data_IF_554377221236
#
_entry.id   IF_554377221236
#
_cell.length_a   1.000
_cell.length_b   1.000
_cell.length_c   1.000
_cell.angle_alpha   90.00
_cell.angle_beta   90.00
_cell.angle_gamma   90.00
#
_symmetry.space_group_name_H-M   'P 1'
#
loop_
_entity.id
_entity.type
_entity.pdbx_description
1 polymer ?
#
# COMPACT_ATOMS: atom_id res chain seq x y z
N UNK A 1 -21.44 -18.78 -13.43
CA UNK A 1 -20.92 -19.08 -12.91
C UNK A 1 -20.62 -18.47 -11.20
N UNK A 2 -21.12 -18.87 -10.49
CA UNK A 2 -21.39 -18.41 -9.17
C UNK A 2 -20.15 -17.62 -8.57
N UNK A 3 -19.86 -16.28 -7.62
CA UNK A 3 -18.98 -16.00 -7.38
C UNK A 3 -19.20 -15.31 -5.90
N UNK A 4 -18.89 -16.17 -5.08
CA UNK A 4 -18.58 -15.16 -3.75
C UNK A 4 -17.59 -13.92 -3.33
N UNK A 5 -18.38 -13.14 -2.94
CA UNK A 5 -17.86 -11.47 -2.74
C UNK A 5 -18.66 -11.67 -1.00
N UNK A 6 -17.10 -10.65 -0.67
CA UNK A 6 -16.93 -9.76 0.80
C UNK A 6 -17.95 -8.51 0.69
N UNK A 7 -18.79 -8.04 1.19
CA UNK A 7 -18.89 -6.81 1.25
C UNK A 7 -19.15 -6.19 2.38
N UNK A 8 -18.83 -4.67 2.65
CA UNK A 8 -18.38 -4.11 3.71
C UNK A 8 -20.70 -3.38 3.69
N UNK A 9 -21.19 -4.50 4.34
CA UNK A 9 -22.90 -4.32 4.76
C UNK A 9 -23.45 -2.87 5.76
N UNK A 10 -22.41 -2.62 7.25
CA UNK A 10 -22.23 -2.25 8.02
C UNK A 10 -20.64 -1.66 8.57
N UNK A 11 -20.85 -0.56 9.34
CA UNK A 11 -19.76 -0.06 9.79
C UNK A 11 -19.17 -1.41 10.24
N UNK A 12 -17.75 -1.76 10.63
CA UNK A 12 -17.46 -3.26 11.26
C UNK A 12 -18.40 -4.22 10.82
N UNK A 13 -18.63 -4.61 9.76
CA UNK A 13 -19.79 -5.73 9.35
C UNK A 13 -19.62 -5.89 7.82
N UNK A 14 -18.95 -6.89 7.38
CA UNK A 14 -18.89 -7.64 6.15
C UNK A 14 -19.57 -8.97 6.39
N UNK A 15 -19.97 -9.13 5.22
CA UNK A 15 -21.18 -10.26 4.94
C UNK A 15 -20.65 -10.82 3.40
N UNK A 16 -20.46 -12.22 3.72
CA UNK A 16 -20.30 -12.82 2.15
C UNK A 16 -21.57 -13.10 1.34
N UNK A 17 -21.90 -12.49 0.01
CA UNK A 17 -22.66 -13.48 -1.26
C UNK A 17 -22.67 -14.32 -1.81
N UNK A 18 -23.61 -14.75 -2.60
CA UNK A 18 -23.49 -15.17 -3.71
C UNK A 18 -23.84 -14.28 -5.34
N UNK A 19 -22.94 -14.38 -5.82
CA UNK A 19 -23.65 -13.28 -7.57
C UNK A 19 -23.30 -14.03 -8.49
N UNK A 20 -23.76 -14.05 -9.52
CA UNK A 20 -23.48 -14.21 -10.83
C UNK A 20 -22.19 -13.37 -11.41
N UNK A 21 -21.24 -14.11 -12.31
CA UNK A 21 -20.16 -13.58 -12.63
C UNK A 21 -20.76 -13.23 -14.27
N UNK A 22 -20.83 -11.71 -14.49
CA UNK A 22 -21.20 -11.24 -15.47
C UNK A 22 -20.25 -11.33 -16.61
N UNK A 23 -21.07 -11.56 -18.34
CA UNK A 23 -20.44 -11.64 -19.30
C UNK A 23 -19.49 -10.63 -19.74
N UNK A 24 -18.02 -11.40 -19.87
CA UNK A 24 -17.06 -10.91 -20.15
C UNK A 24 -17.30 -9.64 -21.29
N UNK A 25 -17.06 -8.45 -21.23
CA UNK A 25 -16.80 -7.50 -22.44
C UNK A 25 -15.04 -7.69 -23.12
N UNK A 26 -15.28 -7.42 -24.52
CA UNK A 26 -13.85 -7.01 -24.80
C UNK A 26 -12.72 -6.68 -24.16
N UNK A 27 -11.69 -7.02 -24.43
CA UNK A 27 -10.67 -6.58 -23.18
C UNK A 27 -10.42 -6.79 -21.93
N UNK A 28 -11.66 -7.33 -21.41
CA UNK A 28 -11.61 -7.87 -20.02
C UNK A 28 -11.12 -9.86 -19.96
N UNK A 29 -10.48 -9.30 -18.83
CA UNK A 29 -10.05 -11.32 -18.20
C UNK A 29 -10.68 -11.51 -16.91
N UNK A 30 -11.21 -12.73 -16.79
CA UNK A 30 -11.57 -13.07 -15.51
C UNK A 30 -10.27 -14.14 -14.81
N UNK A 31 -9.93 -13.28 -13.62
CA UNK A 31 -8.86 -13.40 -12.48
C UNK A 31 -9.59 -14.12 -11.64
N UNK A 32 -9.57 -15.62 -11.06
CA UNK A 32 -9.50 -16.31 -9.68
C UNK A 32 -8.49 -15.73 -8.96
N UNK A 33 -9.07 -15.28 -7.93
CA UNK A 33 -8.14 -14.76 -6.54
C UNK A 33 -7.64 -15.67 -6.11
N UNK A 34 -6.21 -15.96 -5.51
CA UNK A 34 -5.34 -16.45 -5.14
C UNK A 34 -5.22 -16.03 -3.53
N UNK A 35 -4.83 -14.60 -3.52
CA UNK A 35 -4.45 -13.92 -2.10
C UNK A 35 -4.86 -12.61 -1.99
N UNK A 36 -5.03 -11.87 -1.24
CA UNK A 36 -5.80 -10.18 -1.12
C UNK A 36 -5.13 -9.72 -0.37
N UNK A 37 -4.08 -8.86 -0.08
CA UNK A 37 -4.34 -8.07 1.34
C UNK A 37 -4.64 -7.00 1.66
N UNK A 38 -4.88 -7.25 2.63
CA UNK A 38 -5.85 -6.30 3.76
C UNK A 38 -5.12 -5.06 3.55
N UNK A 39 -5.64 -3.65 3.30
CA UNK A 39 -4.55 -2.57 3.65
C UNK A 39 -5.51 -1.86 4.49
N UNK A 40 -4.49 -0.26 4.80
CA UNK A 40 -5.17 0.70 6.12
C UNK A 40 -6.26 1.56 5.22
N UNK A 41 -6.50 1.66 3.84
CA UNK A 41 -7.94 2.16 3.28
C UNK A 41 -8.89 1.54 3.80
N UNK A 42 -8.47 0.10 3.54
CA UNK A 42 -9.77 -0.46 3.57
C UNK A 42 -10.25 -1.19 5.47
N UNK A 43 -9.11 -0.38 6.78
CA UNK A 43 -9.80 -0.14 7.22
C UNK A 43 -10.55 1.24 7.63
N UNK A 44 -10.11 2.16 7.03
CA UNK A 44 -11.12 3.61 6.93
C UNK A 44 -12.31 3.63 6.61
N UNK A 45 -12.55 2.28 5.54
CA UNK A 45 -13.88 2.20 5.01
C UNK A 45 -14.81 0.93 6.10
N UNK A 46 -13.73 0.03 6.77
CA UNK A 46 -14.13 -0.78 7.67
C UNK A 46 -15.10 0.01 9.17
N UNK A 47 -14.09 1.04 9.54
CA UNK A 47 -14.28 1.53 10.78
C UNK A 47 -14.97 2.87 10.52
N UNK A 48 -14.67 3.93 9.16
CA UNK A 48 -15.58 5.08 9.48
C UNK A 48 -16.39 4.88 8.10
N UNK A 49 -16.60 4.00 7.51
CA UNK A 49 -17.52 4.23 5.93
C UNK A 49 -16.87 5.23 4.73
N UNK A 50 -15.67 5.83 5.11
CA UNK A 50 -15.24 6.07 4.22
C UNK A 50 -13.89 6.76 4.59
N UNK A 51 -13.27 7.98 3.58
CA UNK A 51 -12.00 8.35 4.07
C UNK A 51 -12.41 10.05 4.52
N UNK A 52 -11.54 10.56 5.58
CA UNK A 52 -12.25 11.93 5.96
C UNK A 52 -13.59 12.24 5.68
N UNK A 53 -14.17 13.11 5.23
CA UNK A 53 -15.66 13.57 5.13
C UNK A 53 -15.95 12.98 3.81
N UNK A 54 -15.34 12.27 3.45
CA UNK A 54 -15.69 11.51 1.77
C UNK A 54 -16.37 10.03 2.51
N UNK A 55 -17.79 9.98 2.44
CA UNK A 55 -18.31 8.12 2.83
C UNK A 55 -19.17 7.87 1.43
N UNK A 56 -18.22 6.50 1.74
CA UNK A 56 -18.96 5.84 0.53
C UNK A 56 -20.56 5.03 0.99
N UNK A 57 -21.48 4.96 0.16
CA UNK A 57 -22.52 4.50 -0.08
C UNK A 57 -22.36 2.38 0.33
N UNK A 58 -22.98 2.19 1.28
CA UNK A 58 -23.20 0.67 1.63
C UNK A 58 -24.05 0.26 0.82
N UNK A 59 -24.33 -1.26 0.72
CA UNK A 59 -23.21 -1.87 0.80
C UNK A 59 -21.79 -1.87 -0.23
N UNK A 60 -20.66 -1.95 0.09
CA UNK A 60 -19.53 -1.54 -0.62
C UNK A 60 -18.58 -2.98 -0.90
N UNK A 61 -17.92 -3.33 -1.70
CA UNK A 61 -17.15 -4.00 -1.87
C UNK A 61 -15.55 -3.63 -1.63
N UNK A 62 -14.60 -4.17 -1.11
CA UNK A 62 -13.53 -4.01 -0.82
C UNK A 62 -12.34 -5.17 -1.16
N UNK A 63 -10.81 -4.45 -1.04
CA UNK A 63 -10.21 -5.09 -1.60
C UNK A 63 -9.49 -4.55 -2.83
N UNK A 64 -7.76 -4.28 -2.90
CA UNK A 64 -7.48 -3.72 -4.10
C UNK A 64 -6.03 -4.25 -4.18
N UNK A 65 -5.34 -4.88 -3.39
CA UNK A 65 -3.69 -5.93 -3.28
C UNK A 65 -4.24 -7.12 -4.01
N UNK A 66 -4.47 -7.64 -5.19
CA UNK A 66 -5.06 -8.96 -5.17
C UNK A 66 -3.95 -9.48 -6.04
N UNK A 67 -3.96 -10.52 -6.14
CA UNK A 67 -2.91 -11.98 -7.02
C UNK A 67 -4.01 -13.31 -6.97
N UNK A 68 -3.88 -13.72 -8.43
CA UNK A 68 -4.48 -14.91 -9.09
C UNK A 68 -3.99 -15.12 -9.71
N UNK A 69 -4.76 -16.13 -10.68
CA UNK A 69 -4.53 -17.06 -11.75
C UNK A 69 -5.46 -16.70 -12.90
N UNK A 70 -5.52 -16.44 -14.13
CA UNK A 70 -6.10 -16.59 -15.31
C UNK A 70 -7.17 -17.75 -15.74
N UNK A 71 -8.64 -17.44 -15.47
CA UNK A 71 -9.25 -18.39 -15.88
C UNK A 71 -10.21 -18.07 -17.16
N UNK A 72 -10.52 -16.77 -17.74
CA UNK A 72 -10.65 -16.84 -18.94
C UNK A 72 -10.00 -15.79 -19.30
N UNK A 73 -9.38 -15.89 -20.25
CA UNK A 73 -8.35 -14.85 -21.21
C UNK A 73 -9.24 -13.79 -22.29
N UNK A 74 -10.73 -14.17 -22.44
CA UNK A 74 -11.46 -13.79 -23.50
C UNK A 74 -10.57 -13.22 -24.71
N UNK A 75 -9.99 -14.26 -25.11
CA UNK A 75 -9.20 -13.94 -26.49
C UNK A 75 -8.13 -12.97 -26.44
N UNK A 76 -7.46 -12.74 -25.41
CA UNK A 76 -6.39 -11.56 -25.14
C UNK A 76 -4.92 -12.25 -26.12
N UNK A 77 -4.19 -11.68 -26.68
CA UNK A 77 -3.11 -11.72 -27.35
C UNK A 77 -1.93 -11.94 -26.41
N UNK A 78 -2.18 -11.03 -25.02
CA UNK A 78 -0.92 -11.00 -24.14
C UNK A 78 -0.96 -11.92 -23.25
N UNK A 79 -2.52 -12.51 -22.82
CA UNK A 79 -2.68 -13.55 -21.41
C UNK A 79 -3.54 -14.08 -22.16
N UNK A 80 -3.11 -15.36 -21.87
CA UNK A 80 -3.37 -16.67 -21.60
C UNK A 80 -4.50 -17.71 -20.49
N UNK A 81 -5.20 -18.23 -20.53
CA UNK A 81 -5.40 -19.46 -19.01
C UNK A 81 -4.09 -20.12 -18.18
N UNK A 82 -4.18 -20.45 -17.24
CA UNK A 82 -3.23 -20.44 -16.26
C UNK A 82 -2.32 -19.38 -16.33
N UNK A 83 -2.04 -18.09 -16.79
CA UNK A 83 -0.75 -17.44 -16.39
C UNK A 83 -1.49 -16.72 -14.87
N UNK A 84 -0.48 -16.59 -14.04
CA UNK A 84 -0.02 -16.08 -12.76
C UNK A 84 -0.07 -14.77 -12.73
N UNK A 85 -1.11 -13.97 -11.84
CA UNK A 85 -0.74 -12.48 -12.56
C UNK A 85 -1.00 -11.56 -10.67
N UNK A 86 -0.51 -10.55 -10.78
CA UNK A 86 -1.16 -9.39 -9.93
C UNK A 86 -2.07 -8.41 -10.60
N UNK A 87 -2.55 -7.44 -10.09
CA UNK A 87 -3.55 -6.64 -10.43
C UNK A 87 -3.44 -5.47 -9.94
N UNK A 88 -2.70 -4.25 -10.73
CA UNK A 88 -2.95 -2.94 -10.76
C UNK A 88 -4.25 -2.40 -10.37
N UNK A 89 -5.10 -2.04 -8.95
CA UNK A 89 -6.06 -1.98 -8.67
C UNK A 89 -6.70 -0.31 -9.45
N UNK A 90 -5.84 0.01 -9.57
CA UNK A 90 -6.43 1.60 -10.45
C UNK A 90 -6.23 1.10 -12.35
N UNK A 91 -7.84 1.06 -12.56
CA UNK A 91 -8.00 1.60 -13.99
C UNK A 91 -8.01 2.94 -14.82
N UNK A 92 -7.41 3.44 -15.21
CA UNK A 92 -7.08 4.75 -15.98
C UNK A 92 -8.70 5.40 -16.86
N UNK A 93 -9.15 6.12 -17.34
CA UNK A 93 -9.36 6.37 -18.51
C UNK A 93 -8.47 7.17 -19.37
N UNK A 94 -8.06 5.87 -20.54
CA UNK A 94 -7.03 6.15 -21.20
C UNK A 94 -6.74 7.74 -22.04
N UNK A 95 -7.79 8.60 -22.36
CA UNK A 95 -7.86 9.28 -22.88
C UNK A 95 -8.05 10.24 -22.01
N UNK A 96 -7.76 10.07 -21.08
CA UNK A 96 -8.19 11.60 -19.68
C UNK A 96 -6.39 12.33 -19.86
N UNK A 97 -6.52 14.05 -19.51
CA UNK A 97 -5.33 14.31 -19.62
C UNK A 97 -4.33 14.05 -19.27
N UNK A 98 -4.21 13.60 -17.72
CA UNK A 98 -3.10 13.05 -17.13
C UNK A 98 -2.79 11.46 -17.34
N UNK A 99 -3.59 10.42 -18.13
CA UNK A 99 -3.31 9.14 -18.15
C UNK A 99 -2.27 9.26 -19.41
N UNK A 100 -2.45 10.49 -20.66
CA UNK A 100 -2.07 10.76 -21.66
C UNK A 100 -0.27 11.38 -21.90
N UNK A 101 -0.14 11.64 -19.97
CA UNK A 101 1.01 12.27 -19.90
C UNK A 101 1.57 11.33 -18.83
N UNK A 102 1.10 9.97 -18.78
CA UNK A 102 1.39 8.69 -18.17
C UNK A 102 1.58 8.90 -16.90
N UNK A 103 0.59 9.62 -16.24
CA UNK A 103 0.41 9.67 -14.99
C UNK A 103 -1.10 9.00 -14.44
N UNK A 104 -1.24 8.04 -14.80
CA UNK A 104 -2.44 6.75 -14.78
C UNK A 104 -3.51 7.02 -13.14
N UNK A 105 -2.39 7.36 -12.07
CA UNK A 105 -2.54 7.47 -10.81
C UNK A 105 -3.25 8.68 -10.59
N UNK A 106 -3.52 9.83 -11.02
CA UNK A 106 -3.72 11.27 -11.37
C UNK A 106 -4.93 11.23 -12.15
N UNK A 107 -5.69 10.54 -12.81
CA UNK A 107 -6.42 10.23 -13.35
C UNK A 107 -7.95 10.78 -12.59
N UNK A 108 -8.97 11.64 -13.16
CA UNK A 108 -9.68 12.01 -12.12
C UNK A 108 -10.87 11.25 -12.71
N UNK A 109 -11.11 10.42 -14.18
CA UNK A 109 -12.20 9.48 -14.38
C UNK A 109 -12.09 8.45 -14.06
N UNK A 110 -10.81 7.89 -13.84
CA UNK A 110 -10.41 6.81 -13.77
C UNK A 110 -10.96 5.81 -12.40
N UNK A 111 -11.39 4.46 -12.51
CA UNK A 111 -11.84 3.49 -11.32
C UNK A 111 -10.67 2.81 -10.53
N UNK A 112 -11.10 2.69 -8.95
CA UNK A 112 -10.00 1.97 -8.56
C UNK A 112 -11.06 0.59 -7.95
N UNK A 113 -10.28 -0.44 -7.88
CA UNK A 113 -11.04 -1.81 -6.82
C UNK A 113 -11.02 -1.27 -5.36
N UNK A 114 -12.00 -1.89 -5.14
CA UNK A 114 -12.43 -1.93 -3.89
C UNK A 114 -12.89 -0.50 -3.06
N UNK A 115 -13.06 0.70 -4.39
CA UNK A 115 -13.30 2.00 -3.56
C UNK A 115 -14.41 2.23 -4.70
N UNK A 116 -14.67 2.39 -5.93
CA UNK A 116 -15.66 2.55 -7.34
C UNK A 116 -15.37 1.51 -8.23
N UNK A 117 -15.25 0.84 -7.83
CA UNK A 117 -15.56 -0.53 -8.98
C UNK A 117 -15.20 -1.82 -7.92
N UNK A 118 -15.81 -2.99 -8.39
CA UNK A 118 -15.83 -4.21 -7.91
C UNK A 118 -14.53 -4.60 -6.81
N UNK A 119 -14.57 -4.99 -5.61
CA UNK A 119 -13.18 -4.78 -5.02
C UNK A 119 -13.05 -6.68 -4.93
N UNK A 120 -11.43 -6.84 -4.44
CA UNK A 120 -11.14 -8.37 -4.92
C UNK A 120 -11.41 -9.16 -3.50
N UNK A 121 -12.05 -9.09 -2.32
CA UNK A 121 -12.32 -9.70 -1.58
C UNK A 121 -13.47 -10.46 -2.42
N UNK A 122 -13.07 -11.28 -3.23
CA UNK A 122 -14.12 -12.59 -4.09
C UNK A 122 -13.10 -13.34 -4.36
N UNK A 123 -14.26 -14.55 -5.24
CA UNK A 123 -13.41 -15.91 -5.32
C UNK A 123 -13.37 -15.42 -7.09
N UNK A 124 -13.64 -14.61 -7.52
CA UNK A 124 -13.38 -13.65 -9.11
C UNK A 124 -13.52 -12.30 -8.98
N UNK A 125 -12.24 -11.89 -9.71
CA UNK A 125 -12.71 -10.37 -10.49
C UNK A 125 -12.62 -10.23 -12.00
N UNK A 126 -13.53 -9.21 -12.61
CA UNK A 126 -13.48 -8.40 -13.67
C UNK A 126 -12.53 -7.82 -13.78
N UNK A 127 -11.27 -7.80 -14.67
CA UNK A 127 -10.15 -6.46 -14.59
C UNK A 127 -9.86 -6.21 -16.16
N UNK A 128 -9.66 -4.95 -16.25
CA UNK A 128 -9.38 -5.04 -17.84
C UNK A 128 -7.62 -5.56 -18.17
N UNK A 129 -7.49 -5.83 -19.42
CA UNK A 129 -5.76 -6.24 -19.75
C UNK A 129 -4.83 -5.30 -18.87
N UNK A 130 -4.46 -3.74 -19.11
CA UNK A 130 -4.39 -2.97 -18.39
C UNK A 130 -4.10 -3.26 -16.97
N UNK A 131 -4.72 -3.84 -16.03
CA UNK A 131 -4.77 -4.23 -14.98
C UNK A 131 -3.57 -5.20 -14.67
N UNK A 132 -3.28 -5.89 -15.46
CA UNK A 132 -2.48 -7.40 -14.83
C UNK A 132 -1.21 -6.72 -15.30
N UNK A 133 -0.48 -7.80 -14.34
CA UNK A 133 1.18 -7.95 -14.36
C UNK A 133 1.36 -9.63 -14.54
N UNK A 134 2.07 -10.09 -15.04
CA UNK A 134 2.56 -11.77 -15.25
C UNK A 134 3.34 -11.55 -13.71
N UNK A 135 3.44 -12.19 -13.11
CA UNK A 135 4.07 -12.87 -12.22
C UNK A 135 5.03 -14.82 -12.30
N UNK A 136 6.20 -14.51 -12.33
CA UNK A 136 7.20 -15.99 -12.42
C UNK A 136 6.80 -17.14 -11.65
N UNK A 137 6.80 -18.39 -11.62
CA UNK A 137 6.50 -19.50 -11.40
C UNK A 137 6.94 -19.37 -9.93
N UNK A 138 8.32 -18.71 -9.21
CA UNK A 138 8.33 -18.79 -8.21
C UNK A 138 7.97 -17.54 -7.21
N UNK A 139 7.28 -16.95 -7.73
CA UNK A 139 6.53 -15.79 -6.45
C UNK A 139 6.01 -16.24 -6.04
N UNK A 140 5.48 -16.61 -5.11
CA UNK A 140 3.94 -16.97 -4.06
C UNK A 140 2.98 -15.92 -4.57
N UNK A 141 1.88 -16.29 -4.76
CA UNK A 141 0.38 -15.59 -4.61
C UNK A 141 -0.02 -14.40 -3.27
N UNK A 142 1.19 -14.52 -2.21
CA UNK A 142 0.80 -13.66 -1.24
C UNK A 142 2.16 -12.90 -1.46
N UNK A 143 3.38 -13.37 -2.11
CA UNK A 143 4.10 -11.79 -2.13
C UNK A 143 3.72 -11.27 -3.26
N UNK A 144 2.98 -11.72 -4.37
CA UNK A 144 2.49 -11.05 -5.43
C UNK A 144 1.23 -10.05 -4.87
N UNK A 145 0.89 -10.61 -4.02
CA UNK A 145 -0.12 -9.45 -2.90
C UNK A 145 0.38 -8.24 -2.84
N UNK A 146 1.91 -8.39 -2.21
CA UNK A 146 2.29 -7.26 -1.98
C UNK A 146 3.03 -6.13 -2.69
N UNK A 147 2.91 -6.75 -4.19
CA UNK A 147 3.18 -5.59 -5.42
C UNK A 147 2.40 -4.58 -5.28
N UNK A 148 1.28 -4.38 -4.85
CA UNK A 148 0.40 -3.10 -4.86
C UNK A 148 1.51 -2.31 -3.65
N UNK A 149 1.08 -2.71 -2.07
CA UNK A 149 1.53 -1.45 -1.66
C UNK A 149 3.17 -1.20 -2.25
N UNK A 150 4.15 -2.16 -2.52
CA UNK A 150 5.11 -1.87 -2.64
C UNK A 150 5.59 -1.03 -4.18
N UNK A 151 4.21 -1.12 -4.92
CA UNK A 151 4.08 -0.31 -5.93
C UNK A 151 4.11 1.24 -5.64
N UNK A 152 2.96 0.89 -4.34
CA UNK A 152 2.97 2.74 -3.93
C UNK A 152 4.78 3.17 -3.35
N UNK A 153 5.16 2.45 -3.04
CA UNK A 153 6.47 2.77 -2.53
C UNK A 153 7.83 2.91 -3.25
N UNK A 154 7.49 2.32 -4.45
CA UNK A 154 8.35 2.18 -5.37
C UNK A 154 8.03 3.59 -6.57
N UNK A 155 6.68 4.15 -6.31
CA UNK A 155 6.14 5.21 -7.36
C UNK A 155 6.98 6.53 -6.25
N UNK A 156 6.76 6.47 -4.75
CA UNK A 156 7.43 7.31 -4.04
C UNK A 156 8.88 8.05 -4.40
N UNK A 157 9.16 6.61 -4.21
CA UNK A 157 11.22 6.75 -4.23
C UNK A 157 11.11 7.58 -5.98
N UNK A 158 10.55 7.12 -6.94
CA UNK A 158 10.87 7.76 -7.98
C UNK A 158 10.00 9.43 -7.81
N UNK A 159 9.20 10.17 -6.91
CA UNK A 159 9.53 11.04 -6.60
C UNK A 159 10.02 11.70 -5.64
N UNK A 160 10.80 11.11 -4.85
CA UNK A 160 11.83 11.98 -3.92
C UNK A 160 13.63 11.42 -4.36
N UNK A 161 13.23 10.34 -5.36
CA UNK A 161 14.71 10.19 -6.03
C UNK A 161 16.15 9.86 -5.19
N UNK A 162 15.45 8.99 -4.27
CA UNK A 162 16.62 8.71 -2.98
C UNK A 162 17.95 8.09 -4.02
N UNK A 163 18.85 8.69 -2.92
CA UNK A 163 20.69 8.65 -2.98
C UNK A 163 21.21 7.86 -2.25
N UNK A 164 22.00 6.94 -2.95
CA UNK A 164 23.29 5.99 -1.88
C UNK A 164 23.82 6.70 -0.95
N UNK A 165 23.93 8.28 -0.83
CA UNK A 165 24.50 9.22 0.06
C UNK A 165 24.03 9.67 1.07
N UNK A 166 22.37 9.36 0.67
CA UNK A 166 21.11 10.00 1.75
C UNK A 166 21.05 9.53 2.78
N UNK A 167 20.06 9.60 4.04
CA UNK A 167 19.77 9.03 5.15
C UNK A 167 17.93 9.32 5.05
N UNK A 168 17.22 7.78 5.62
CA UNK A 168 15.78 8.51 5.28
C UNK A 168 15.44 7.83 7.18
N UNK A 169 14.09 8.61 7.57
CA UNK A 169 13.33 8.75 8.40
C UNK A 169 11.71 8.18 8.22
N UNK A 170 11.70 7.02 8.53
CA UNK A 170 10.14 6.84 7.86
C UNK A 170 9.22 6.23 9.11
N UNK A 171 8.01 6.97 9.35
CA UNK A 171 7.10 7.49 10.24
C UNK A 171 5.82 6.16 10.23
N UNK A 172 6.04 5.52 10.64
CA UNK A 172 5.21 4.16 10.48
C UNK A 172 6.00 3.20 10.32
N UNK A 173 5.79 2.32 11.01
CA UNK A 173 6.28 0.42 11.05
C UNK A 173 5.35 -0.56 10.54
N UNK A 174 4.24 0.23 10.01
CA UNK A 174 3.36 -0.98 9.55
C UNK A 174 3.64 -1.25 8.27
N UNK A 175 2.59 -1.75 7.28
CA UNK A 175 3.07 -2.65 6.37
C UNK A 175 3.65 -1.73 5.16
N UNK A 176 3.29 -0.24 4.95
CA UNK A 176 3.66 0.43 3.83
C UNK A 176 4.91 1.49 4.25
N UNK A 177 5.22 1.18 5.74
CA UNK A 177 6.68 1.86 6.52
C UNK A 177 7.85 0.37 6.12
N UNK A 178 7.12 -0.65 6.07
CA UNK A 178 8.31 -1.82 5.96
C UNK A 178 8.49 -2.12 3.80
N UNK A 179 7.75 -1.92 3.29
CA UNK A 179 7.82 -1.24 1.86
C UNK A 179 8.39 -0.45 1.83
N UNK A 180 8.36 0.65 2.40
CA UNK A 180 8.73 1.86 1.77
C UNK A 180 10.56 1.23 2.41
N UNK A 181 10.74 0.88 3.13
CA UNK A 181 11.68 0.56 4.12
C UNK A 181 12.68 -0.27 3.22
N UNK A 182 12.07 -0.91 2.35
CA UNK A 182 12.85 -2.45 1.56
C UNK A 182 13.27 -1.51 0.46
N UNK A 183 12.14 -0.26 -0.25
CA UNK A 183 12.51 0.02 -1.42
C UNK A 183 13.61 0.54 -1.38
N UNK A 184 14.38 1.29 -0.09
CA UNK A 184 15.09 2.52 0.16
C UNK A 184 16.45 1.67 0.38
N UNK A 185 16.05 0.69 1.40
CA UNK A 185 17.47 -0.26 0.96
C UNK A 185 17.97 -0.73 -0.22
N UNK A 186 17.30 -1.19 -0.96
CA UNK A 186 17.24 -1.18 -2.49
C UNK A 186 18.11 -0.37 -3.52
N UNK A 187 17.51 0.84 -3.35
CA UNK A 187 17.85 1.83 -4.08
C UNK A 187 19.74 2.41 -2.74
N UNK A 188 19.75 2.02 -2.29
CA UNK A 188 20.62 1.64 -1.75
C UNK A 188 21.75 2.93 -0.33
N UNK A 189 20.36 3.45 0.24
CA UNK A 189 20.25 4.13 1.20
C UNK A 189 20.65 3.05 2.43
N UNK A 190 21.37 3.46 3.19
CA UNK A 190 22.04 2.44 4.53
C UNK A 190 21.28 3.14 5.54
N UNK A 191 21.52 4.52 6.02
CA UNK A 191 20.78 4.69 7.58
C UNK A 191 19.50 5.55 7.27
N UNK A 192 18.68 4.35 7.32
CA UNK A 192 17.34 4.14 7.18
C UNK A 192 16.60 3.58 9.09
N UNK A 193 16.09 4.57 9.66
CA UNK A 193 15.33 5.05 11.01
C UNK A 193 13.70 5.05 10.86
N UNK A 194 13.69 4.16 11.51
CA UNK A 194 12.07 3.93 11.59
C UNK A 194 11.31 4.33 13.03
N UNK A 195 10.15 5.39 13.05
CA UNK A 195 9.04 5.53 14.45
C UNK A 195 7.71 5.04 14.24
N UNK A 196 7.48 4.39 15.36
CA UNK A 196 5.87 3.44 15.10
C UNK A 196 5.50 4.03 16.89
N UNK A 197 4.36 4.65 17.19
CA UNK A 197 3.73 4.25 18.49
C UNK A 197 3.83 2.73 18.86
N UNK A 198 3.57 1.76 18.22
CA UNK A 198 3.72 0.73 19.02
C UNK A 198 4.54 -0.18 19.17
N UNK A 199 5.14 -0.82 20.36
CA UNK A 199 6.49 -1.40 20.75
C UNK A 199 6.51 -2.72 20.02
N UNK A 200 5.90 -3.58 19.14
CA UNK A 200 5.81 -4.44 18.66
C UNK A 200 6.79 -4.53 16.97
N UNK A 201 6.28 -2.89 16.88
CA UNK A 201 6.45 -2.63 15.16
C UNK A 201 7.72 -2.36 15.32
N UNK A 202 8.06 -1.28 16.15
CA UNK A 202 9.35 -1.17 16.92
C UNK A 202 10.11 -1.88 16.78
N UNK A 203 10.45 -2.87 17.05
CA UNK A 203 10.91 -4.15 17.52
C UNK A 203 11.05 -4.87 16.13
N UNK A 204 10.00 -4.81 15.82
CA UNK A 204 9.71 -5.40 14.05
C UNK A 204 10.76 -4.77 13.24
N UNK A 205 10.75 -3.68 13.05
CA UNK A 205 11.48 -2.86 12.07
C UNK A 205 12.88 -2.90 12.69
N UNK A 206 13.53 -3.00 13.63
CA UNK A 206 14.76 -3.53 14.27
C UNK A 206 15.75 -4.86 13.40
N UNK A 207 14.35 -5.53 13.85
CA UNK A 207 14.89 -7.10 13.21
C UNK A 207 14.54 -7.52 12.15
N UNK A 208 13.67 -6.51 10.73
CA UNK A 208 14.02 -5.98 9.81
C UNK A 208 14.57 -5.52 8.95
N UNK A 209 16.11 -4.65 9.88
CA UNK A 209 17.10 -4.34 9.09
C UNK A 209 16.87 -3.00 9.53
N UNK A 210 15.99 -1.77 9.64
CA UNK A 210 16.24 -0.72 10.28
C UNK A 210 17.60 -0.34 10.79
N UNK A 211 18.42 0.42 10.94
CA UNK A 211 19.39 1.18 11.00
C UNK A 211 19.31 1.57 12.86
N UNK A 212 18.25 2.29 13.31
CA UNK A 212 17.37 2.29 14.12
C UNK A 212 15.82 1.97 14.51
N UNK A 213 15.51 2.02 15.29
CA UNK A 213 13.82 2.16 15.47
C UNK A 213 13.44 2.72 17.11
N UNK A 214 12.73 3.47 16.71
CA UNK A 214 12.26 4.09 18.13
C UNK A 214 10.76 4.45 18.03
N UNK A 215 10.13 4.52 19.81
CA UNK A 215 8.84 4.80 19.84
C UNK A 215 8.98 6.23 19.64
N UNK A 216 7.60 6.67 19.00
CA UNK A 216 6.81 7.72 18.72
C UNK A 216 7.13 8.44 19.88
N UNK A 217 6.73 8.24 21.49
CA UNK A 217 6.50 8.68 22.54
C UNK A 217 8.20 8.90 23.24
N UNK A 218 9.41 8.37 22.66
CA UNK A 218 10.67 8.62 22.99
C UNK A 218 11.24 10.06 22.48
N UNK A 219 12.87 10.29 22.85
CA UNK A 219 12.78 11.56 22.18
C UNK A 219 14.21 11.24 20.74
N UNK A 220 13.16 10.44 20.01
CA UNK A 220 13.45 10.27 18.91
C UNK A 220 14.41 11.12 18.13
N UNK A 221 13.98 12.70 17.84
CA UNK A 221 14.29 13.54 16.88
C UNK A 221 15.61 14.09 17.55
N UNK A 222 16.15 13.83 19.04
CA UNK A 222 17.41 13.83 19.69
C UNK A 222 18.52 12.84 19.19
N UNK A 223 17.91 11.71 19.06
CA UNK A 223 18.39 10.38 19.08
C UNK A 223 19.05 10.20 17.74
N UNK A 224 18.17 10.58 16.94
CA UNK A 224 18.71 10.90 15.18
C UNK A 224 19.26 12.30 14.82
N UNK A 225 19.17 13.26 15.67
CA UNK A 225 20.03 14.13 15.48
C UNK A 225 21.75 13.45 15.81
N UNK A 226 21.89 13.09 16.77
CA UNK A 226 22.76 12.58 17.49
C UNK A 226 23.36 11.46 16.57
N UNK A 227 22.93 10.81 15.93
CA UNK A 227 23.40 9.68 14.60
C UNK A 227 23.50 10.29 13.17
N UNK A 228 22.69 11.60 12.99
CA UNK A 228 23.12 12.09 11.96
C UNK A 228 23.89 13.63 11.71
N UNK A 229 24.93 13.62 12.93
CA UNK A 229 26.20 14.33 13.19
C UNK A 229 25.23 15.80 13.35
N UNK A 230 23.80 16.30 13.86
CA UNK A 230 22.91 17.16 14.04
C UNK A 230 22.32 18.03 12.91
N UNK A 231 22.38 17.10 11.83
CA UNK A 231 22.00 17.30 10.78
C UNK A 231 20.41 17.00 10.51
N UNK A 232 19.84 15.67 11.09
CA UNK A 232 18.85 15.50 10.88
C UNK A 232 19.01 14.34 9.45
N UNK A 233 17.69 13.84 8.84
CA UNK A 233 17.83 13.21 7.75
C UNK A 233 17.51 13.80 6.15
N UNK A 234 17.96 13.37 5.03
CA UNK A 234 18.10 13.78 4.23
C UNK A 234 16.59 13.89 3.53
N UNK A 235 15.78 12.69 3.87
CA UNK A 235 14.45 11.96 3.33
C UNK A 235 13.67 11.75 4.99
N UNK A 236 12.23 12.18 4.80
CA UNK A 236 11.32 11.98 5.64
C UNK A 236 10.11 11.15 5.29
N UNK A 237 9.66 10.45 5.28
CA UNK A 237 8.50 9.68 5.27
C UNK A 237 7.55 9.57 6.19
N UNK A 238 6.02 10.23 5.79
CA UNK A 238 5.47 9.74 6.33
C UNK A 238 3.88 8.74 5.45
N UNK A 239 4.18 7.79 6.82
CA UNK A 239 3.16 6.54 6.23
C UNK A 239 1.73 6.12 6.91
N UNK A 240 1.99 6.67 7.91
CA UNK A 240 0.95 7.05 9.61
C UNK A 240 -0.07 8.00 9.28
N UNK A 241 -0.09 8.85 8.02
CA UNK A 241 -1.26 9.98 8.13
C UNK A 241 -1.45 10.75 8.88
N UNK A 242 -1.17 10.95 9.83
CA UNK A 242 -1.65 11.50 11.04
C UNK A 242 -0.97 12.99 11.47
N UNK A 243 -1.21 14.23 12.50
CA UNK A 243 -0.51 15.20 12.25
C UNK A 243 1.18 14.93 13.00
N UNK A 244 0.92 13.85 14.00
CA UNK A 244 1.67 13.91 14.83
C UNK A 244 3.13 12.89 13.88
N UNK A 245 2.63 12.19 12.76
CA UNK A 245 3.84 11.38 12.00
C UNK A 245 4.16 12.99 11.09
N UNK A 246 3.67 13.57 10.32
CA UNK A 246 3.64 14.43 9.64
C UNK A 246 5.13 15.90 10.21
N UNK A 247 4.63 15.99 11.50
CA UNK A 247 5.25 17.10 12.09
C UNK A 247 6.43 16.41 12.21
N UNK A 248 6.71 14.84 12.84
CA UNK A 248 8.04 14.28 13.11
C UNK A 248 8.85 14.59 11.70
N UNK A 249 8.03 14.40 10.73
CA UNK A 249 8.67 14.13 9.37
C UNK A 249 9.50 15.82 9.48
N UNK A 250 8.75 16.59 9.25
CA UNK A 250 9.41 18.33 9.40
C UNK A 250 10.49 18.41 10.36
N UNK A 251 10.52 17.99 11.40
CA UNK A 251 11.31 17.95 12.72
C UNK A 251 12.73 17.66 12.53
N UNK A 252 12.56 15.87 12.00
CA UNK A 252 13.89 15.19 11.99
C UNK A 252 14.45 15.25 10.41
N UNK A 253 13.75 16.10 9.24
CA UNK A 253 14.74 16.56 8.29
C UNK A 253 15.78 17.56 8.17
N UNK A 254 16.86 17.36 7.63
CA UNK A 254 17.16 18.16 7.62
C UNK A 254 16.84 19.36 6.52
N UNK A 255 17.80 20.30 6.89
CA UNK A 255 17.71 21.19 5.91
C UNK A 255 17.85 21.14 4.28
N UNK A 256 17.09 21.54 3.57
CA UNK A 256 16.87 21.20 2.20
C UNK A 256 16.99 20.00 2.14
N UNK A 257 16.08 19.08 2.87
CA UNK A 257 15.51 17.68 2.89
C UNK A 257 13.99 17.47 1.94
N UNK A 258 14.01 16.46 1.87
CA UNK A 258 12.70 15.81 1.46
C UNK A 258 11.82 15.30 2.22
N UNK A 259 9.94 15.39 2.01
CA UNK A 259 9.64 15.14 2.80
C UNK A 259 8.40 14.04 2.13
N UNK A 260 7.94 13.33 1.56
CA UNK A 260 7.17 12.14 0.76
C UNK A 260 5.91 11.98 2.09
N UNK A 261 4.67 12.31 1.85
CA UNK A 261 3.56 12.09 2.47
C UNK A 261 2.87 10.73 1.60
N UNK A 262 3.02 9.51 2.03
CA UNK A 262 2.19 8.44 1.88
C UNK A 262 1.06 8.25 2.29
N UNK A 263 0.70 8.26 4.18
CA UNK A 263 -0.10 8.01 4.79
C UNK A 263 -1.25 8.95 4.29
N UNK A 264 -2.71 7.93 4.79
CA UNK A 264 -3.58 8.90 4.14
C UNK A 264 -4.29 9.54 5.38
N UNK A 265 -4.34 10.78 5.91
CA UNK A 265 -5.21 11.07 7.00
C UNK A 265 -6.76 10.78 7.29
N UNK A 266 -6.92 10.73 8.59
CA UNK A 266 -8.28 10.48 9.02
C UNK A 266 -9.01 12.24 8.97
N UNK A 267 -8.08 12.88 9.08
CA UNK A 267 -8.72 14.42 9.33
C UNK A 267 -8.35 15.14 8.32
N UNK A 268 -9.74 15.76 7.73
CA UNK A 268 -9.52 16.96 6.76
C UNK A 268 -8.93 17.33 6.49
N UNK A 269 -8.06 18.60 7.83
CA UNK A 269 -7.13 19.28 7.91
C UNK A 269 -5.80 18.78 8.84
N UNK A 270 -4.47 19.12 8.59
CA UNK A 270 -3.60 18.16 9.39
C UNK A 270 -2.59 20.51 9.58
N UNK A 271 -2.23 20.46 10.72
CA UNK A 271 -1.94 21.65 10.93
C UNK A 271 -0.12 21.64 11.42
N UNK A 272 0.17 22.41 10.42
CA UNK A 272 1.76 22.31 10.81
C UNK A 272 2.64 23.63 11.14
N UNK A 273 3.72 23.58 11.56
CA UNK A 273 4.08 25.14 11.31
C UNK A 273 5.40 25.36 10.23
N UNK A 274 4.72 26.44 9.59
CA UNK A 274 4.83 26.57 8.22
C UNK A 274 6.52 27.45 8.09
N UNK A 275 7.09 27.85 9.55
CA UNK A 275 8.04 28.49 9.96
C UNK A 275 9.22 27.31 9.70
N UNK A 276 9.02 26.08 10.32
CA UNK A 276 10.20 25.36 10.24
C UNK A 276 10.15 24.70 8.99
N UNK A 277 9.47 24.35 7.92
CA UNK A 277 9.44 24.19 6.78
C UNK A 277 10.36 25.16 6.42
N UNK A 278 9.70 26.67 5.86
CA UNK A 278 10.49 27.34 5.39
C UNK A 278 11.87 27.52 5.78
N UNK A 279 12.28 27.88 6.80
CA UNK A 279 13.43 27.40 7.32
C UNK A 279 14.68 26.78 7.10
N UNK A 280 14.23 25.45 6.68
CA UNK A 280 14.64 24.58 5.82
C UNK A 280 14.87 24.40 4.92
N UNK A 281 13.61 25.27 4.06
CA UNK A 281 13.44 25.15 2.53
C UNK A 281 13.46 23.39 2.17
N UNK A 282 12.62 23.10 2.76
CA UNK A 282 11.77 21.30 2.46
C UNK A 282 10.94 21.17 1.48
N UNK A 283 11.33 20.10 0.55
CA UNK A 283 10.59 19.81 -0.78
C UNK A 283 9.98 18.78 -0.31
N UNK A 284 8.01 19.14 -0.06
CA UNK A 284 7.31 18.64 0.37
C UNK A 284 6.49 17.51 -1.01
N UNK A 285 6.22 16.35 -1.03
CA UNK A 285 5.57 15.38 -1.43
C UNK A 285 4.48 14.52 -1.46
N UNK A 286 3.11 14.86 -1.58
CA UNK A 286 1.67 14.48 -1.28
C UNK A 286 2.39 13.00 -2.53
N UNK A 287 1.80 11.90 -2.13
CA UNK A 287 1.68 10.52 -2.77
C UNK A 287 0.35 9.88 -3.27
N UNK A 288 0.25 9.10 -4.14
CA UNK A 288 -0.76 9.20 -4.60
C UNK A 288 -1.29 7.61 -5.19
N UNK A 289 -1.35 6.41 -4.77
CA UNK A 289 -1.32 5.07 -5.02
C UNK A 289 -0.17 5.30 -6.01
N UNK A 290 0.28 4.09 -6.91
CA UNK A 290 1.39 3.81 -7.48
C UNK A 290 1.14 4.38 -9.08
N UNK A 291 1.94 4.14 -9.85
CA UNK A 291 1.80 4.70 -10.98
C UNK A 291 2.24 3.57 -11.96
N UNK A 292 1.80 2.59 -12.63
CA UNK A 292 2.09 1.89 -13.42
C UNK A 292 3.90 1.03 -12.84
N UNK A 293 4.26 0.45 -11.41
CA UNK A 293 4.93 0.27 -10.89
C UNK A 293 5.04 -0.91 -10.79
N UNK A 294 4.03 -1.84 -10.86
CA UNK A 294 3.71 -3.12 -10.46
C UNK A 294 5.00 -4.13 -11.20
N UNK A 295 5.41 -4.08 -12.78
CA UNK A 295 6.31 -4.64 -13.27
C UNK A 295 7.25 -4.58 -12.98
N UNK A 296 7.77 -3.20 -12.27
CA UNK A 296 9.16 -3.02 -11.75
C UNK A 296 9.21 -4.07 -10.69
N UNK A 297 8.35 -3.74 -9.63
CA UNK A 297 8.28 -4.66 -8.18
C UNK A 297 8.31 -5.92 -9.27
N UNK A 298 7.77 -6.80 -9.89
CA UNK A 298 7.94 -8.05 -9.41
C UNK A 298 9.69 -8.31 -10.02
N UNK A 299 10.00 -7.77 -11.09
CA UNK A 299 11.55 -7.54 -11.21
C UNK A 299 12.36 -7.46 -9.99
N UNK A 300 12.17 -6.39 -8.87
CA UNK A 300 12.93 -6.52 -8.15
C UNK A 300 12.70 -7.27 -7.01
N UNK A 301 11.42 -7.98 -6.58
CA UNK A 301 11.11 -8.99 -5.33
C UNK A 301 11.04 -10.16 -5.88
N UNK A 302 11.09 -11.07 -7.67
CA UNK A 302 11.42 -12.02 -7.46
C UNK A 302 12.32 -12.82 -6.34
N UNK A 303 11.90 -13.78 -6.17
CA UNK A 303 12.81 -14.26 -4.97
C UNK A 303 13.41 -14.10 -3.67
N UNK A 304 13.01 -12.72 -3.63
CA UNK A 304 12.93 -11.70 -2.30
C UNK A 304 11.72 -12.36 -1.20
N UNK A 305 12.60 -13.40 -1.00
CA UNK A 305 11.39 -13.94 0.89
C UNK A 305 11.84 -12.75 1.65
N UNK A 306 12.69 -11.95 2.02
CA UNK A 306 12.73 -11.26 3.39
C UNK A 306 11.35 -10.48 3.11
N UNK A 307 11.30 -9.58 2.58
CA UNK A 307 9.89 -8.59 2.25
C UNK A 307 8.22 -9.36 2.74
N UNK A 308 8.51 -10.77 2.49
CA UNK A 308 7.68 -11.23 2.97
C UNK A 308 7.04 -11.73 4.63
N UNK A 309 8.21 -11.69 5.17
CA UNK A 309 8.19 -11.74 6.94
C UNK A 309 7.52 -10.62 7.67
N UNK A 310 7.24 -9.67 6.50
CA UNK A 310 6.01 -8.59 6.73
C UNK A 310 4.45 -9.38 6.90
N UNK A 311 3.76 -10.18 6.27
CA UNK A 311 2.91 -11.01 6.12
C UNK A 311 2.74 -11.84 7.66
N UNK A 312 1.91 -11.12 8.35
CA UNK A 312 2.11 -11.56 9.89
C UNK A 312 0.91 -12.94 10.15
N UNK A 313 -0.16 -12.73 9.48
CA UNK A 313 -1.51 -13.39 9.56
C UNK A 313 -2.09 -13.72 8.28
N UNK A 314 -2.73 -14.71 8.38
CA UNK A 314 -3.49 -15.27 6.96
C UNK A 314 -4.54 -15.96 7.32
N UNK A 315 -5.76 -15.59 6.48
CA UNK A 315 -7.19 -16.39 6.71
C UNK A 315 -7.66 -17.20 6.01
N UNK A 316 -8.76 -17.87 5.96
CA UNK A 316 -9.19 -17.87 4.90
C UNK A 316 -10.21 -16.91 4.83
N UNK A 317 -10.96 -17.00 3.36
CA UNK A 317 -12.00 -15.87 2.61
C UNK A 317 -13.07 -16.24 3.34
N UNK A 318 -13.54 -17.07 4.20
CA UNK A 318 -14.65 -17.47 5.23
C UNK A 318 -14.67 -17.20 6.56
N UNK A 319 -13.38 -16.33 6.66
CA UNK A 319 -12.49 -16.22 8.34
C UNK A 319 -12.72 -14.38 7.92
N UNK A 320 -12.89 -13.93 6.59
CA UNK A 320 -12.92 -12.35 6.34
C UNK A 320 -12.93 -11.29 7.69
N UNK A 321 -14.06 -11.27 8.17
CA UNK A 321 -14.68 -10.70 9.35
C UNK A 321 -13.67 -10.71 10.46
N UNK A 322 -13.29 -11.89 10.81
CA UNK A 322 -12.29 -12.26 12.01
C UNK A 322 -11.01 -11.40 12.07
N UNK A 323 -10.51 -11.46 10.90
CA UNK A 323 -9.16 -10.83 10.19
C UNK A 323 -9.24 -9.39 9.53
N UNK A 324 -10.52 -8.63 9.44
CA UNK A 324 -10.85 -7.26 9.70
C UNK A 324 -11.13 -6.98 11.14
N UNK A 325 -11.28 -7.78 12.08
CA UNK A 325 -11.57 -7.12 13.21
C UNK A 325 -9.91 -7.13 14.04
N UNK A 326 -9.32 -8.16 14.17
CA UNK A 326 -7.69 -8.09 14.02
C UNK A 326 -6.85 -7.31 13.81
N UNK A 327 -7.02 -6.68 12.34
CA UNK A 327 -6.66 -5.79 11.68
C UNK A 327 -7.25 -4.06 12.35
N UNK A 328 -8.23 -4.14 12.69
CA UNK A 328 -8.92 -2.84 12.85
C UNK A 328 -8.20 -2.68 14.74
N UNK A 329 -8.18 -3.85 14.92
CA UNK A 329 -7.64 -3.61 16.52
C UNK A 329 -6.42 -3.66 17.32
N UNK A 330 -5.43 -3.58 15.91
CA UNK A 330 -4.23 -4.14 16.52
C UNK A 330 -3.79 -5.50 16.74
N UNK A 331 -4.70 -6.37 16.74
CA UNK A 331 -5.02 -7.76 17.73
C UNK A 331 -3.40 -8.53 17.24
N UNK A 332 -3.10 -9.36 18.22
CA UNK A 332 -1.87 -9.85 18.04
C UNK A 332 -0.38 -9.77 17.14
N UNK A 333 -0.07 -8.67 17.39
CA UNK A 333 0.79 -8.22 17.04
C UNK A 333 1.03 -7.82 15.00
N UNK A 334 -0.48 -7.68 15.22
CA UNK A 334 -0.69 -8.03 13.77
C UNK A 334 0.40 -6.90 12.46
N UNK A 335 0.68 -7.13 11.40
CA UNK A 335 1.58 -6.30 10.71
C UNK A 335 0.86 -6.27 9.22
N UNK A 336 0.79 -7.59 8.30
CA UNK A 336 0.22 -7.55 7.11
C UNK A 336 -0.65 -8.79 7.11
N UNK A 337 -1.68 -8.99 6.90
CA UNK A 337 -3.23 -9.40 7.16
C UNK A 337 -3.42 -9.90 5.88
N UNK A 338 -3.40 -11.29 5.19
CA UNK A 338 -3.69 -11.52 4.04
C UNK A 338 -5.31 -12.84 4.65
N UNK A 339 -6.08 -12.28 3.01
CA UNK A 339 -7.35 -13.17 2.96
C UNK A 339 -6.95 -13.82 2.02
N UNK A 340 -7.08 -15.83 1.88
CA UNK A 340 -6.60 -16.87 0.91
C UNK A 340 -7.82 -17.42 0.43
N UNK A 341 -7.67 -17.34 -1.11
CA UNK A 341 -9.08 -18.19 -1.49
C UNK A 341 -8.76 -19.52 -2.19
N UNK A 342 -9.06 -20.86 -1.89
CA UNK A 342 -8.79 -22.13 -2.15
C UNK A 342 -8.79 -22.40 -3.39
#
# INVERSE_FOLDING_TARGET
>A
MKNKVAKLTQIRKIEIFEEEIPKLQKGQILVAIKSVGICGSDMHYFKEGGLGSFKNPLPMYMGHEPSGIIVDSNGSEKFKEGDRVAVEPGMPCVTSYWSMKGKHNLCEKGTFMGANAQGAFADYVIVEELQLVKIPDNMSYNLASLLEPLGVCLHTANLIEPKFTESATIFGAGPIGLCMYSILEKAGVKDIFMVDKLPYRVKFAKEFGASESFLLADDYNKKIKELTHGMGTTMAIDTGGTAESIDGCINVSSVNGKVALIGIPEADFVNYNPHRMRTKELTIKNVRRSNQTLDDCVKHYTGDNNIEKIISHEFNFEDIQKAFDLVADYGDQVLKCIIKNN
#
